data_IF_151561399100
#
_entry.id   IF_151561399100
#
_cell.length_a   1.000
_cell.length_b   1.000
_cell.length_c   1.000
_cell.angle_alpha   90.00
_cell.angle_beta   90.00
_cell.angle_gamma   90.00
#
_symmetry.space_group_name_H-M   'P 1'
#
loop_
_entity.id
_entity.type
_entity.pdbx_description
1 polymer ?
#
# COMPACT_ATOMS: atom_id res chain seq x y z
N UNK A 1 3.36 -3.65 -10.49
CA UNK A 1 3.75 -5.47 -10.88
C UNK A 1 2.81 -6.17 -9.47
N UNK A 2 2.12 -6.15 -10.22
CA UNK A 2 1.01 -7.04 -9.73
C UNK A 2 1.07 -8.79 -9.26
N UNK A 3 2.01 -9.77 -10.14
CA UNK A 3 2.44 -10.81 -10.35
C UNK A 3 3.14 -11.05 -9.05
N UNK A 4 4.39 -10.12 -8.87
CA UNK A 4 5.40 -10.55 -7.50
C UNK A 4 4.45 -10.43 -6.39
N UNK A 5 3.02 -9.50 -6.38
CA UNK A 5 2.29 -10.06 -5.34
C UNK A 5 1.60 -11.24 -4.87
N UNK A 6 0.89 -11.40 -5.97
CA UNK A 6 -0.08 -12.92 -6.14
C UNK A 6 0.74 -13.28 -5.20
N UNK A 7 2.05 -13.98 -6.18
CA UNK A 7 2.93 -15.31 -5.68
C UNK A 7 3.20 -15.17 -4.59
N UNK A 8 3.83 -13.88 -3.58
CA UNK A 8 4.02 -13.94 -2.47
C UNK A 8 2.59 -14.21 -1.36
N UNK A 9 1.76 -13.74 -2.01
CA UNK A 9 0.64 -14.02 -1.27
C UNK A 9 0.48 -15.86 -1.10
N UNK A 10 0.37 -15.82 -2.35
CA UNK A 10 0.22 -17.97 -2.50
C UNK A 10 0.90 -18.45 -1.80
N UNK A 11 2.90 -18.08 -1.82
CA UNK A 11 3.49 -18.92 -0.78
C UNK A 11 3.34 -18.29 0.71
N UNK A 12 2.73 -16.67 1.38
CA UNK A 12 2.33 -17.17 2.75
C UNK A 12 1.03 -18.22 2.79
N UNK A 13 0.24 -18.13 2.35
CA UNK A 13 -1.35 -18.88 2.27
C UNK A 13 -0.99 -20.27 2.36
N UNK A 14 0.45 -20.76 1.95
CA UNK A 14 0.72 -22.44 1.33
C UNK A 14 1.56 -22.93 2.72
N UNK A 15 1.59 -21.60 3.44
CA UNK A 15 2.51 -21.85 4.98
C UNK A 15 2.18 -21.69 6.25
N UNK A 16 0.26 -20.97 6.32
CA UNK A 16 -0.35 -21.18 6.99
C UNK A 16 0.19 -19.81 7.80
N UNK A 17 0.74 -18.81 7.25
CA UNK A 17 1.05 -17.42 8.03
C UNK A 17 -0.48 -16.58 7.66
N UNK A 18 -0.47 -15.60 8.39
CA UNK A 18 -1.73 -14.82 8.60
C UNK A 18 -1.04 -13.49 8.00
N UNK A 19 -1.28 -13.20 6.84
CA UNK A 19 -1.16 -11.40 6.06
C UNK A 19 -1.24 -10.60 6.71
N UNK A 20 -0.22 -9.66 7.52
CA UNK A 20 -0.60 -8.72 8.36
C UNK A 20 -0.80 -7.56 7.85
N UNK A 21 -0.52 -7.12 6.29
CA UNK A 21 -0.98 -6.17 5.39
C UNK A 21 -0.13 -6.05 4.21
N UNK A 22 -0.74 -5.18 3.36
CA UNK A 22 0.55 -5.03 2.68
C UNK A 22 0.74 -3.41 1.96
N UNK A 23 1.54 -3.01 2.39
CA UNK A 23 2.28 -1.19 2.03
C UNK A 23 2.57 -1.31 0.65
N UNK A 24 2.22 -0.05 -0.08
CA UNK A 24 2.83 0.55 -1.46
C UNK A 24 4.25 0.83 -1.12
N UNK A 25 5.67 0.18 -1.37
CA UNK A 25 6.85 0.82 -0.96
C UNK A 25 6.90 1.94 -1.54
N UNK A 26 6.86 2.59 -2.73
CA UNK A 26 6.63 3.87 -3.46
C UNK A 26 5.64 4.59 -4.23
N UNK A 27 4.78 5.17 -3.81
CA UNK A 27 3.64 5.48 -4.78
C UNK A 27 3.76 7.02 -5.39
N UNK A 28 4.13 6.97 -6.71
CA UNK A 28 4.28 8.16 -7.02
C UNK A 28 3.12 9.30 -7.14
N UNK A 29 3.65 10.75 -6.77
CA UNK A 29 2.29 11.74 -6.85
C UNK A 29 1.72 11.94 -8.29
N UNK A 30 1.83 11.50 -9.11
CA UNK A 30 1.33 11.15 -10.41
C UNK A 30 1.26 9.63 -10.91
N UNK A 31 0.17 8.82 -10.29
CA UNK A 31 0.31 7.46 -10.72
C UNK A 31 -0.05 7.47 -11.79
N UNK A 32 0.13 6.29 -12.84
CA UNK A 32 -0.83 5.75 -13.70
C UNK A 32 -1.70 5.14 -13.96
N UNK A 33 -2.39 4.78 -14.68
CA UNK A 33 -4.07 3.97 -14.89
C UNK A 33 -3.57 2.55 -14.16
N UNK A 34 -2.59 1.86 -14.93
CA UNK A 34 -2.56 0.33 -14.03
C UNK A 34 -1.96 0.41 -12.67
N UNK A 35 -1.34 1.36 -12.06
CA UNK A 35 -0.98 1.78 -10.48
C UNK A 35 -2.57 2.16 -10.00
N UNK A 36 -3.07 2.89 -10.63
CA UNK A 36 -4.17 3.28 -9.69
C UNK A 36 -5.54 2.04 -9.78
N UNK A 37 -5.52 1.23 -10.92
CA UNK A 37 -6.41 -0.24 -10.61
C UNK A 37 -5.59 -1.07 -10.11
N UNK A 38 -4.28 -1.13 -9.82
CA UNK A 38 -3.99 -1.98 -8.92
C UNK A 38 -4.49 -1.86 -7.21
N UNK A 39 -4.58 -0.70 -7.17
CA UNK A 39 -5.20 -0.66 -5.64
C UNK A 39 -6.61 -1.50 -5.27
N UNK A 40 -6.88 -1.72 -6.06
CA UNK A 40 -8.54 -2.31 -6.00
C UNK A 40 -8.16 -4.24 -6.12
N UNK A 41 -7.44 -4.49 -6.50
CA UNK A 41 -6.84 -5.62 -7.45
C UNK A 41 -5.92 -5.94 -6.04
N UNK A 42 -4.85 -5.32 -5.61
CA UNK A 42 -4.48 -5.50 -4.09
C UNK A 42 -5.25 -5.89 -2.98
N UNK A 43 -6.06 -5.30 -2.73
CA UNK A 43 -6.81 -4.87 -1.91
C UNK A 43 -8.26 -6.34 -1.89
N UNK A 44 -8.51 -6.71 -3.07
CA UNK A 44 -9.23 -7.68 -3.82
C UNK A 44 -8.13 -9.51 -3.21
N UNK A 45 -6.95 -9.24 -3.63
CA UNK A 45 -5.75 -10.22 -3.77
C UNK A 45 -6.01 -10.35 -1.83
N UNK A 46 -5.42 -9.58 -0.62
CA UNK A 46 -5.31 -9.59 0.08
C UNK A 46 -6.80 -9.70 1.27
N UNK A 47 -7.85 -9.73 0.79
CA UNK A 47 -9.48 -9.69 1.37
C UNK A 47 -8.64 -8.85 2.23
N UNK A 48 -8.55 -7.57 2.44
CA UNK A 48 -8.23 -6.99 3.19
C UNK A 48 -7.83 -5.18 2.41
N UNK A 49 -8.30 -4.42 3.04
CA UNK A 49 -7.27 -2.61 2.77
C UNK A 49 -6.05 -2.66 2.93
N UNK A 50 -5.30 -1.50 1.93
CA UNK A 50 -4.19 -1.74 2.08
C UNK A 50 -3.57 -0.97 3.52
N UNK A 51 -2.53 -1.53 4.15
CA UNK A 51 -2.13 -1.15 5.44
C UNK A 51 -1.69 0.20 5.04
N UNK A 52 -0.64 0.54 4.08
CA UNK A 52 -0.15 2.04 4.18
C UNK A 52 0.28 2.09 2.62
N UNK A 53 0.64 3.78 2.14
CA UNK A 53 1.66 3.58 1.03
C UNK A 53 2.40 4.83 0.69
N UNK A 54 3.77 4.54 1.16
CA UNK A 54 4.87 5.58 1.15
C UNK A 54 4.97 6.40 -0.09
N UNK A 55 5.11 7.66 0.07
CA UNK A 55 5.28 8.26 -1.15
C UNK A 55 6.94 8.03 -2.01
N UNK A 56 6.74 7.77 -3.43
CA UNK A 56 8.07 8.15 -3.61
C UNK A 56 8.83 9.06 -3.03
N UNK A 57 10.57 8.36 -3.32
CA UNK A 57 11.50 9.26 -2.18
C UNK A 57 11.67 9.17 -1.21
N UNK A 58 10.71 8.30 -0.11
CA UNK A 58 10.92 8.27 1.26
C UNK A 58 11.82 7.89 1.58
N UNK A 59 12.39 7.12 0.99
CA UNK A 59 14.24 6.85 1.58
C UNK A 59 15.12 7.31 1.61
N UNK A 60 14.89 8.86 0.68
CA UNK A 60 15.82 9.88 1.10
C UNK A 60 15.50 10.83 1.96
N UNK A 61 14.71 10.66 2.33
CA UNK A 61 13.84 12.03 3.67
C UNK A 61 15.14 12.16 4.94
N UNK A 62 15.40 13.51 5.53
CA UNK A 62 15.70 13.20 6.74
C UNK A 62 15.14 12.35 7.91
N UNK A 63 16.01 11.66 8.95
CA UNK A 63 15.27 10.77 10.03
C UNK A 63 13.58 11.45 10.27
N UNK A 64 13.90 13.11 10.85
CA UNK A 64 13.00 13.34 11.39
C UNK A 64 11.61 13.70 10.43
N UNK A 65 11.83 14.02 9.29
CA UNK A 65 10.56 13.84 7.89
C UNK A 65 10.11 12.75 7.92
N UNK A 66 11.36 11.05 7.98
CA UNK A 66 10.62 10.42 7.00
C UNK A 66 9.95 9.76 8.50
N UNK A 67 10.06 10.07 10.01
CA UNK A 67 9.20 9.77 10.90
C UNK A 67 7.75 10.41 11.13
N UNK A 68 7.73 11.31 10.55
CA UNK A 68 6.09 11.77 10.12
C UNK A 68 5.30 11.33 8.96
N UNK A 69 6.40 11.15 8.04
CA UNK A 69 5.76 10.52 6.48
C UNK A 69 5.48 9.09 6.77
N UNK A 70 5.82 8.33 7.80
CA UNK A 70 5.90 6.72 8.07
C UNK A 70 4.53 6.61 8.70
N UNK A 71 4.22 8.10 9.66
CA UNK A 71 3.05 8.20 10.48
C UNK A 71 2.10 8.32 9.40
N UNK A 72 1.95 8.94 8.52
CA UNK A 72 0.77 9.31 7.82
C UNK A 72 0.75 8.55 6.52
N UNK A 73 1.46 7.89 6.24
CA UNK A 73 1.92 6.40 5.28
C UNK A 73 1.37 5.25 5.78
N UNK A 74 1.35 4.97 6.64
CA UNK A 74 1.20 3.35 7.04
C UNK A 74 0.00 3.56 8.21
N UNK A 75 -0.95 2.37 8.16
CA UNK A 75 -2.04 2.26 8.87
C UNK A 75 -2.34 1.69 10.74
N UNK A 76 -3.16 1.90 11.09
CA UNK A 76 -3.10 2.21 12.20
C UNK A 76 -2.98 0.46 12.88
N UNK A 77 -2.82 -0.82 12.23
CA UNK A 77 -1.71 -1.54 12.55
C UNK A 77 -0.29 -1.74 12.83
N UNK A 78 0.24 -0.31 12.03
CA UNK A 78 1.75 -0.31 12.00
C UNK A 78 1.37 1.61 12.63
N UNK A 79 1.35 1.51 13.31
CA UNK A 79 1.39 2.80 14.24
C UNK A 79 1.05 4.14 13.55
N UNK A 80 0.51 4.39 12.66
CA UNK A 80 0.22 5.44 11.90
C UNK A 80 -1.52 5.64 11.54
N UNK A 81 -1.53 6.57 10.42
CA UNK A 81 -2.72 7.34 10.87
C UNK A 81 -3.56 7.22 9.02
N UNK A 82 -3.20 6.25 8.14
CA UNK A 82 -3.65 5.90 7.25
C UNK A 82 -4.53 5.39 6.41
N UNK A 83 -5.58 6.24 5.80
CA UNK A 83 -7.10 5.78 5.49
C UNK A 83 -6.86 5.28 4.17
N UNK A 84 -6.90 3.80 4.16
CA UNK A 84 -7.55 3.34 2.64
C UNK A 84 -8.22 3.69 2.04
N UNK A 85 -9.62 3.90 3.01
CA UNK A 85 -10.82 4.28 1.94
C UNK A 85 -10.29 5.89 1.01
N UNK A 86 -10.32 6.73 2.50
CA UNK A 86 -9.83 7.98 1.58
C UNK A 86 -8.96 7.87 0.05
N UNK A 87 -7.73 6.86 0.61
CA UNK A 87 -6.64 6.69 -0.82
C UNK A 87 -7.12 6.11 -1.96
N UNK A 88 -7.95 5.15 -1.54
CA UNK A 88 -8.80 4.40 -3.03
C UNK A 88 -9.68 4.90 -3.62
N UNK A 89 -10.76 6.11 -2.88
CA UNK A 89 -11.29 7.02 -3.22
C UNK A 89 -10.68 7.97 -4.21
N UNK A 90 -9.45 8.59 -3.74
CA UNK A 90 -8.33 9.70 -4.55
C UNK A 90 -7.95 9.36 -5.71
N UNK A 91 -7.66 7.85 -5.63
CA UNK A 91 -7.09 7.00 -7.17
C UNK A 91 -8.23 6.16 -7.93
N UNK A 92 -9.47 5.96 -7.63
CA UNK A 92 -10.44 5.55 -8.38
C UNK A 92 -10.09 6.22 -10.17
N UNK A 93 -10.05 5.27 -10.61
CA UNK A 93 -10.38 5.50 -12.33
C UNK A 93 -11.72 6.42 -11.89
N UNK A 94 -11.96 7.32 -12.31
CA UNK A 94 -13.09 7.98 -13.17
C UNK A 94 -13.58 7.63 -14.18
N UNK A 95 -14.72 6.64 -14.29
CA UNK A 95 -15.06 6.21 -15.88
C UNK A 95 -14.99 7.27 -16.94
#
# INVERSE_FOLDING_TARGET
TLNATALTLEALAGRGLELAGIVLGSWPAAPDLAMRCNIRDLETLAARPLAGALPEGAGASHPAEFLVLARESLGPLFGGTFDAAHFREQYDPKG
#
